data_IF_753574703919
#
_entry.id   IF_753574703919
#
_cell.length_a   1.000
_cell.length_b   1.000
_cell.length_c   1.000
_cell.angle_alpha   90.00
_cell.angle_beta   90.00
_cell.angle_gamma   90.00
#
_symmetry.space_group_name_H-M   'P 1'
#
loop_
_entity.id
_entity.type
_entity.pdbx_description
1 polymer ?
#
# COMPACT_ATOMS: atom_id res chain seq x y z
N UNK A 1 -13.89 -10.26 -39.92
CA UNK A 1 -12.85 -8.78 -39.46
C UNK A 1 -13.49 -8.06 -37.83
N UNK A 2 -14.50 -8.02 -37.83
CA UNK A 2 -15.10 -7.15 -36.55
C UNK A 2 -14.51 -8.42 -35.30
N UNK A 3 -15.12 -9.86 -35.53
CA UNK A 3 -14.77 -10.71 -34.43
C UNK A 3 -13.24 -10.73 -33.48
N UNK A 4 -12.38 -10.64 -34.70
CA UNK A 4 -11.00 -10.82 -34.59
C UNK A 4 -10.32 -9.07 -33.59
N UNK A 5 -10.98 -8.10 -34.03
CA UNK A 5 -10.87 -6.69 -33.33
C UNK A 5 -11.43 -6.73 -31.88
N UNK A 6 -12.65 -7.71 -32.04
CA UNK A 6 -13.34 -7.69 -30.51
C UNK A 6 -11.99 -8.27 -29.57
N UNK A 7 -11.56 -9.54 -29.72
CA UNK A 7 -11.08 -10.46 -29.24
C UNK A 7 -9.36 -10.07 -28.72
N UNK A 8 -9.32 -9.52 -29.72
CA UNK A 8 -7.62 -8.61 -29.51
C UNK A 8 -8.00 -6.85 -28.50
N UNK A 9 -9.33 -6.36 -27.91
CA UNK A 9 -9.68 -5.49 -27.32
C UNK A 9 -9.73 -6.11 -25.87
N UNK A 10 -10.13 -7.41 -25.65
CA UNK A 10 -10.15 -8.05 -24.83
C UNK A 10 -9.21 -8.83 -24.16
N UNK A 11 -8.43 -8.69 -24.78
CA UNK A 11 -6.93 -9.43 -24.33
C UNK A 11 -6.72 -8.35 -23.54
N UNK A 12 -6.47 -7.25 -24.43
CA UNK A 12 -5.39 -5.98 -23.86
C UNK A 12 -5.97 -5.68 -22.77
N UNK A 13 -7.43 -5.46 -22.16
CA UNK A 13 -8.04 -5.12 -21.16
C UNK A 13 -7.63 -6.38 -19.86
N UNK A 14 -7.48 -7.73 -20.64
CA UNK A 14 -7.15 -8.46 -19.34
C UNK A 14 -6.18 -8.60 -18.62
N UNK A 15 -4.90 -8.14 -19.92
CA UNK A 15 -3.60 -7.97 -19.29
C UNK A 15 -3.45 -6.76 -18.69
N UNK A 16 -4.06 -5.49 -18.68
CA UNK A 16 -4.32 -4.10 -18.06
C UNK A 16 -5.05 -4.38 -16.76
N UNK A 17 -5.63 -5.14 -16.10
CA UNK A 17 -5.89 -5.73 -14.83
C UNK A 17 -5.39 -5.99 -14.37
N UNK A 18 -4.86 -7.28 -14.75
CA UNK A 18 -3.91 -8.19 -14.61
C UNK A 18 -2.46 -7.63 -14.08
N UNK A 19 -2.21 -6.92 -14.79
CA UNK A 19 -0.68 -6.11 -14.25
C UNK A 19 -1.19 -4.75 -13.41
N UNK A 20 -2.58 -4.46 -13.11
CA UNK A 20 -3.25 -3.38 -12.08
C UNK A 20 -3.08 -4.48 -10.44
N UNK A 21 -3.79 -5.44 -10.69
CA UNK A 21 -3.67 -6.56 -9.65
C UNK A 21 -1.88 -6.81 -8.79
N UNK A 22 -1.57 -6.68 -9.77
CA UNK A 22 -0.24 -7.31 -9.81
C UNK A 22 0.58 -6.58 -8.60
N UNK A 23 0.82 -5.18 -9.07
CA UNK A 23 0.89 -3.89 -8.16
C UNK A 23 0.19 -3.43 -7.33
N UNK A 24 -0.80 -3.48 -6.97
CA UNK A 24 -2.11 -3.17 -5.93
C UNK A 24 -1.85 -4.26 -4.99
N UNK A 25 -1.78 -5.48 -5.15
CA UNK A 25 -1.90 -6.25 -4.20
C UNK A 25 -0.96 -6.63 -2.99
N UNK A 26 0.49 -6.45 -3.48
CA UNK A 26 1.57 -6.05 -2.58
C UNK A 26 1.90 -5.23 -1.98
N UNK A 27 1.48 -3.62 -2.65
CA UNK A 27 1.26 -2.39 -2.12
C UNK A 27 0.04 -2.25 -0.87
N UNK A 28 -1.14 -3.14 -0.81
CA UNK A 28 -1.92 -2.76 0.18
C UNK A 28 -1.77 -3.56 1.35
N UNK A 29 -0.66 -4.78 1.28
CA UNK A 29 0.09 -5.93 1.90
C UNK A 29 0.70 -5.15 2.81
N UNK A 30 2.21 -4.74 2.12
CA UNK A 30 2.85 -4.01 2.34
C UNK A 30 2.62 -2.54 3.74
N UNK A 31 1.24 -1.96 2.79
CA UNK A 31 0.19 -0.64 3.93
C UNK A 31 0.13 -0.94 5.04
N UNK A 32 -0.89 -2.13 5.11
CA UNK A 32 -1.30 -3.04 6.49
C UNK A 32 -0.35 -3.06 7.20
N UNK A 33 1.13 -4.11 6.71
CA UNK A 33 1.63 -4.24 7.64
C UNK A 33 2.52 -3.27 8.29
N UNK A 34 2.94 -1.92 7.85
CA UNK A 34 3.28 -1.17 8.55
C UNK A 34 2.28 -0.40 9.49
N UNK A 35 1.00 -0.40 9.47
CA UNK A 35 0.32 0.02 10.36
C UNK A 35 0.26 -0.82 11.43
N UNK A 36 0.28 -2.58 11.14
CA UNK A 36 0.58 -3.50 12.03
C UNK A 36 2.04 -3.18 12.86
N UNK A 37 2.78 -2.60 12.56
CA UNK A 37 4.07 -2.38 13.42
C UNK A 37 3.69 -1.47 14.13
N UNK A 38 3.56 -0.10 13.84
CA UNK A 38 3.04 1.01 14.77
C UNK A 38 2.16 0.66 15.71
N UNK A 39 1.60 -0.08 15.15
CA UNK A 39 0.25 -0.84 16.85
C UNK A 39 1.34 -1.89 17.74
N UNK A 40 2.07 -2.42 17.06
CA UNK A 40 2.71 -3.12 17.55
C UNK A 40 4.18 -2.68 18.80
N UNK A 41 4.06 -1.12 18.23
CA UNK A 41 4.86 -0.36 18.62
C UNK A 41 4.59 0.82 20.25
N UNK A 42 3.21 0.94 19.92
CA UNK A 42 2.72 1.83 20.68
C UNK A 42 1.80 1.32 21.47
N UNK A 43 1.60 -0.63 21.55
CA UNK A 43 1.48 -1.41 22.67
C UNK A 43 2.74 -1.83 23.11
N UNK A 44 3.59 -1.79 23.14
CA UNK A 44 5.01 -2.55 23.81
C UNK A 44 5.06 -1.61 24.29
N UNK A 45 4.29 -0.51 25.34
CA UNK A 45 4.61 0.50 26.49
C UNK A 45 6.03 1.46 26.36
N UNK A 46 6.06 1.39 25.02
CA UNK A 46 7.63 2.72 24.76
C UNK A 46 7.76 3.66 25.55
N UNK A 47 6.81 4.56 26.21
CA UNK A 47 6.49 5.52 26.88
C UNK A 47 6.78 5.10 28.30
N UNK A 48 6.69 3.93 28.63
CA UNK A 48 7.02 3.67 30.20
C UNK A 48 8.54 3.29 30.18
N UNK A 49 9.91 3.22 28.75
CA UNK A 49 10.78 2.18 29.21
C UNK A 49 11.44 3.66 29.73
N UNK A 50 12.48 2.85 30.48
CA UNK A 50 13.66 3.64 31.15
C UNK A 50 14.47 4.66 30.69
N UNK A 51 14.87 4.01 29.15
CA UNK A 51 15.75 4.85 28.44
C UNK A 51 15.20 5.74 27.35
N UNK A 52 15.12 6.86 27.45
CA UNK A 52 14.53 8.43 27.27
C UNK A 52 15.21 7.91 25.24
N UNK A 53 16.48 7.53 25.31
CA UNK A 53 16.98 7.30 24.01
C UNK A 53 16.07 6.66 22.62
N UNK A 54 15.25 5.51 23.46
CA UNK A 54 14.25 5.12 22.67
C UNK A 54 12.76 5.55 22.35
N UNK A 55 12.48 6.61 23.39
CA UNK A 55 11.18 7.13 23.36
C UNK A 55 10.94 8.09 21.84
N UNK A 56 11.92 9.15 21.24
CA UNK A 56 12.40 9.37 20.11
C UNK A 56 12.40 8.64 18.67
N UNK A 57 13.01 7.78 18.73
CA UNK A 57 12.85 6.87 17.57
C UNK A 57 11.46 6.03 17.47
N UNK A 58 11.16 5.51 18.42
CA UNK A 58 9.60 5.11 18.68
C UNK A 58 8.40 5.43 18.38
N UNK A 59 8.44 6.95 18.84
CA UNK A 59 7.32 7.91 18.36
C UNK A 59 7.86 8.65 16.40
N UNK A 60 9.24 8.66 16.48
CA UNK A 60 8.80 8.51 15.16
C UNK A 60 8.86 7.51 14.25
N UNK A 61 8.72 6.13 14.44
CA UNK A 61 8.55 5.31 13.88
C UNK A 61 7.14 5.03 13.45
N UNK A 62 6.43 5.15 14.48
CA UNK A 62 4.87 5.48 14.91
C UNK A 62 4.61 6.39 13.79
N UNK A 63 4.98 7.66 13.66
CA UNK A 63 4.56 8.50 12.71
C UNK A 63 4.88 8.42 11.19
N UNK A 64 6.07 7.26 11.29
CA UNK A 64 6.29 7.15 9.35
C UNK A 64 5.22 6.76 9.38
N UNK A 65 5.33 5.39 9.79
CA UNK A 65 4.63 4.20 10.04
C UNK A 65 2.52 4.63 9.45
N UNK A 66 2.36 5.45 10.37
CA UNK A 66 0.80 6.05 10.09
C UNK A 66 0.73 7.34 8.38
N UNK A 67 2.14 7.62 7.96
CA UNK A 67 1.61 7.88 6.73
C UNK A 67 1.39 7.00 5.95
N UNK A 68 0.32 7.57 5.29
CA UNK A 68 -0.55 7.28 3.97
C UNK A 68 0.56 6.46 3.30
N UNK A 69 0.86 4.89 2.88
CA UNK A 69 1.79 4.66 1.62
C UNK A 69 1.31 4.10 0.91
N UNK A 70 1.34 5.64 -0.01
CA UNK A 70 0.47 6.06 -1.52
C UNK A 70 1.50 5.70 -2.40
N UNK A 71 1.39 5.01 -3.09
CA UNK A 71 1.86 4.54 -4.35
C UNK A 71 1.37 5.02 -5.04
N UNK A 72 2.05 6.16 -5.74
CA UNK A 72 1.56 6.85 -7.14
C UNK A 72 1.44 6.57 -8.46
N UNK A 73 0.68 5.70 -9.22
CA UNK A 73 1.22 5.82 -10.38
C UNK A 73 1.41 7.09 -10.94
N UNK A 74 2.32 7.64 -11.45
CA UNK A 74 2.68 8.47 -12.37
C UNK A 74 2.67 9.91 -11.55
N UNK A 75 2.69 10.06 -9.86
CA UNK A 75 1.94 10.95 -9.22
C UNK A 75 0.83 11.35 -8.95
N UNK A 76 -0.09 10.68 -10.15
CA UNK A 76 -1.70 11.11 -10.23
C UNK A 76 -2.81 10.36 -9.54
N UNK A 77 -2.11 9.23 -9.74
CA UNK A 77 -3.36 8.16 -9.33
C UNK A 77 -3.23 7.28 -7.99
N UNK A 78 -3.80 7.36 -6.94
CA UNK A 78 -3.87 6.48 -5.89
C UNK A 78 -3.60 4.85 -6.29
N UNK A 79 -2.39 3.89 -5.99
CA UNK A 79 -2.76 2.82 -6.76
C UNK A 79 -3.40 2.36 -5.15
N UNK A 80 -4.87 1.89 -5.18
CA UNK A 80 -5.40 1.10 -4.19
C UNK A 80 -6.34 -0.15 -4.43
N UNK A 81 -6.70 -1.00 -3.75
CA UNK A 81 -7.40 -1.54 -4.31
C UNK A 81 -8.96 -1.63 -4.81
N UNK A 82 -9.07 0.14 -3.94
CA UNK A 82 -10.36 1.29 -4.61
C UNK A 82 -10.15 1.12 -6.35
N UNK A 83 -8.91 1.75 -6.96
CA UNK A 83 -8.51 1.26 -8.17
C UNK A 83 -8.63 0.59 -8.89
N UNK A 84 -8.60 -0.59 -8.77
CA UNK A 84 -9.23 -1.72 -8.93
C UNK A 84 -10.25 -2.07 -9.42
N UNK A 85 -11.18 -1.38 -8.77
CA UNK A 85 -12.49 -1.61 -8.85
C UNK A 85 -13.18 -1.01 -9.70
N UNK A 86 -12.78 0.22 -10.03
CA UNK A 86 -13.13 1.68 -11.38
C UNK A 86 -12.67 1.29 -12.36
#
# INVERSE_FOLDING_TARGET
RYFYIQTRHGLVFLFLTLQLAFYCIPTNYIASEALAVSDGIYFSNWYSHYFPSLKTPSLLMIQNSQAEIIIKAGGLITINSQTLLT
#
